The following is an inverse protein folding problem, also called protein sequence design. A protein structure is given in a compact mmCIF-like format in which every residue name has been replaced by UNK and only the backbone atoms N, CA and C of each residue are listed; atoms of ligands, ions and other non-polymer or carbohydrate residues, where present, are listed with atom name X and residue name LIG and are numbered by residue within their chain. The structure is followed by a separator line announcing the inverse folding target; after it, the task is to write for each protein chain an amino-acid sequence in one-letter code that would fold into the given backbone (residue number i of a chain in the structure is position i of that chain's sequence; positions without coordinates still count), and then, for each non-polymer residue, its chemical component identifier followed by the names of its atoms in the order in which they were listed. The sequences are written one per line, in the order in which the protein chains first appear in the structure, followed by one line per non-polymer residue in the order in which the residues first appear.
data_IF_943287852567
#
_entry.id   IF_943287852567
#
_cell.length_a   1.000
_cell.length_b   1.000
_cell.length_c   1.000
_cell.angle_alpha   90.00
_cell.angle_beta   90.00
_cell.angle_gamma   90.00
#
_symmetry.space_group_name_H-M   'P 1'
#
loop_
_entity.id
_entity.type
_entity.pdbx_description
1 polymer ?
#
# COMPACT_ATOMS: atom_id res chain seq x y z
N UNK A 1 -9.27 -0.84 2.28
CA UNK A 1 -8.16 -1.51 2.87
C UNK A 1 -7.74 -2.98 2.31
N UNK A 2 -6.28 -3.55 2.39
CA UNK A 2 -6.05 -4.69 2.17
C UNK A 2 -7.38 -6.04 2.24
N UNK A 3 -7.18 -6.67 0.72
CA UNK A 3 -8.34 -7.59 0.54
C UNK A 3 -9.53 -7.55 0.83
N UNK A 4 -10.26 -5.76 0.64
CA UNK A 4 -11.30 -5.59 1.39
C UNK A 4 -12.46 -6.02 0.54
N UNK A 5 -12.33 -6.54 -0.88
CA UNK A 5 -13.24 -7.39 -1.27
C UNK A 5 -13.63 -8.71 -0.64
N UNK A 6 -12.68 -9.21 -0.36
CA UNK A 6 -12.54 -11.11 -0.41
C UNK A 6 -12.93 -11.51 1.09
N UNK A 7 -11.67 -10.81 2.03
CA UNK A 7 -11.54 -10.80 3.56
C UNK A 7 -10.23 -11.09 3.56
N UNK A 8 -9.66 -11.56 4.92
CA UNK A 8 -8.23 -11.79 4.97
C UNK A 8 -7.96 -12.98 5.96
N UNK A 9 -8.68 -13.48 6.50
CA UNK A 9 -8.50 -14.62 7.66
C UNK A 9 -9.16 -15.66 7.01
N UNK A 10 -8.86 -15.99 5.09
CA UNK A 10 -9.37 -16.78 4.91
C UNK A 10 -8.79 -18.58 4.54
N UNK A 11 -7.90 -18.84 5.44
CA UNK A 11 -7.20 -20.22 5.37
C UNK A 11 -7.43 -20.74 4.14
N UNK A 12 -8.34 -21.60 4.19
CA UNK A 12 -8.38 -23.08 2.97
C UNK A 12 -9.73 -22.62 1.93
N UNK A 13 -10.21 -21.32 2.52
CA UNK A 13 -11.54 -21.14 1.89
C UNK A 13 -10.85 -19.58 0.43
N UNK A 14 -9.57 -19.40 0.60
CA UNK A 14 -8.86 -18.32 -0.27
C UNK A 14 -9.08 -19.15 -1.60
N UNK A 15 -9.20 -19.71 -1.92
CA UNK A 15 -9.53 -20.41 -3.67
C UNK A 15 -10.89 -20.23 -3.82
N UNK A 16 -11.46 -20.32 -3.24
CA UNK A 16 -13.40 -20.25 -3.17
C UNK A 16 -13.31 -18.61 -3.67
N UNK A 17 -12.46 -17.62 -2.77
CA UNK A 17 -12.97 -16.30 -2.67
C UNK A 17 -12.38 -15.53 -3.87
N UNK A 18 -11.18 -16.36 -4.48
CA UNK A 18 -10.31 -16.02 -5.41
C UNK A 18 -10.91 -15.76 -6.63
N UNK A 19 -11.03 -13.86 -7.00
CA UNK A 19 -11.25 -13.41 -8.56
C UNK A 19 -10.35 -13.34 -9.42
N UNK A 20 -10.30 -13.78 -10.76
CA UNK A 20 -9.51 -13.08 -11.77
C UNK A 20 -10.41 -11.76 -12.46
N UNK A 21 -9.22 -11.40 -12.70
CA UNK A 21 -9.36 -9.57 -13.22
C UNK A 21 -10.78 -9.72 -14.07
N UNK A 22 -11.22 -10.42 -14.61
CA UNK A 22 -12.32 -10.57 -15.53
C UNK A 22 -13.57 -10.83 -15.07
N UNK A 23 -13.55 -11.48 -14.10
CA UNK A 23 -14.66 -11.70 -13.18
C UNK A 23 -16.03 -10.83 -13.01
N UNK A 24 -16.73 -10.83 -13.13
CA UNK A 24 -18.31 -10.52 -12.97
C UNK A 24 -18.17 -9.20 -11.75
N UNK A 25 -17.61 -10.10 -10.46
CA UNK A 25 -17.76 -8.65 -9.71
C UNK A 25 -16.30 -7.57 -9.54
N UNK A 26 -15.24 -8.30 -10.65
CA UNK A 26 -14.21 -7.07 -10.33
C UNK A 26 -14.95 -6.55 -11.69
N UNK A 27 -15.21 -6.66 -12.42
CA UNK A 27 -15.99 -5.51 -13.45
C UNK A 27 -17.47 -5.00 -13.17
N UNK A 28 -17.47 -5.38 -12.65
CA UNK A 28 -18.74 -4.51 -12.06
C UNK A 28 -18.29 -3.21 -11.03
N UNK A 29 -17.04 -3.45 -10.26
CA UNK A 29 -17.06 -2.44 -9.69
C UNK A 29 -15.49 -1.42 -10.70
N UNK A 30 -15.22 -1.61 -11.49
CA UNK A 30 -14.28 -1.28 -12.55
C UNK A 30 -15.71 -0.12 -13.62
N UNK A 31 -16.62 -1.02 -13.91
CA UNK A 31 -17.62 -0.09 -14.45
C UNK A 31 -18.11 1.43 -13.89
N UNK A 32 -18.34 0.96 -12.30
CA UNK A 32 -18.70 2.50 -11.58
C UNK A 32 -17.90 3.24 -11.70
N UNK A 33 -16.18 3.49 -12.37
CA UNK A 33 -15.59 4.79 -12.78
C UNK A 33 -15.75 4.94 -14.38
N UNK A 34 -16.54 4.64 -15.26
CA UNK A 34 -16.46 4.92 -16.53
C UNK A 34 -16.91 6.01 -16.78
N UNK A 35 -17.71 6.94 -15.85
CA UNK A 35 -18.11 8.32 -16.11
C UNK A 35 -16.94 9.14 -16.21
N UNK A 36 -15.54 8.74 -15.77
CA UNK A 36 -14.63 9.46 -15.45
C UNK A 36 -15.05 10.29 -14.02
N UNK A 37 -15.89 10.76 -13.12
CA UNK A 37 -16.01 10.95 -11.87
C UNK A 37 -15.05 10.31 -10.90
N UNK A 38 -15.16 9.07 -10.64
CA UNK A 38 -14.43 8.63 -9.72
C UNK A 38 -13.67 7.61 -10.25
N UNK A 39 -12.81 7.61 -9.46
CA UNK A 39 -11.13 6.60 -9.55
C UNK A 39 -11.57 5.60 -8.55
N UNK A 40 -11.10 4.70 -8.62
CA UNK A 40 -11.27 3.51 -7.10
C UNK A 40 -9.99 2.70 -7.12
N UNK A 41 -10.00 2.26 -5.69
CA UNK A 41 -8.71 1.62 -5.31
C UNK A 41 -9.41 0.47 -4.17
N UNK A 42 -9.21 -0.77 -4.64
CA UNK A 42 -9.34 -1.88 -3.81
C UNK A 42 -8.76 -3.67 -3.58
N UNK A 43 -8.63 -3.88 -3.09
CA UNK A 43 -7.60 -5.05 -2.48
C UNK A 43 -8.54 -6.60 -2.75
N UNK A 44 -7.98 -7.36 -3.49
CA UNK A 44 -8.98 -8.91 -3.08
C UNK A 44 -7.45 -9.56 -3.85
N UNK A 45 -8.11 -11.08 -3.43
CA UNK A 45 -7.43 -12.03 -3.78
C UNK A 45 -7.67 -12.13 -5.54
N UNK A 46 -6.32 -11.84 -6.23
CA UNK A 46 -6.27 -12.59 -7.75
C UNK A 46 -6.26 -13.68 -7.83
N UNK A 47 -6.79 -14.41 -8.46
CA UNK A 47 -6.03 -15.72 -9.21
C UNK A 47 -5.92 -14.76 -10.45
N UNK A 48 -4.55 -15.68 -11.12
CA UNK A 48 -3.86 -15.59 -12.39
C UNK A 48 -4.13 -16.08 -13.00
N UNK A 49 -3.60 -16.32 -14.96
CA UNK A 49 -4.10 -17.57 -15.55
C UNK A 49 -2.99 -18.58 -15.43
N UNK A 50 -2.23 -18.65 -14.36
CA UNK A 50 -1.62 -20.02 -13.97
C UNK A 50 -1.96 -20.17 -12.61
N UNK A 51 -3.12 -19.83 -12.36
CA UNK A 51 -3.57 -20.68 -11.20
C UNK A 51 -2.65 -20.05 -9.83
N UNK A 52 -1.94 -19.33 -10.20
CA UNK A 52 -1.56 -18.86 -9.08
C UNK A 52 -2.20 -17.51 -8.22
N UNK A 53 -2.65 -17.57 -6.72
CA UNK A 53 -3.40 -16.77 -6.07
C UNK A 53 -2.23 -15.23 -5.69
N UNK A 54 -2.48 -14.28 -5.59
CA UNK A 54 -2.35 -13.53 -5.22
C UNK A 54 -3.01 -12.40 -4.61
N UNK A 55 -2.45 -11.65 -3.20
CA UNK A 55 -2.75 -10.44 -2.59
C UNK A 55 -2.75 -9.40 -3.42
N UNK A 56 -3.83 -8.87 -4.21
CA UNK A 56 -3.24 -7.78 -4.62
C UNK A 56 -4.92 -6.32 -4.66
N UNK A 57 -4.27 -5.79 -5.62
CA UNK A 57 -4.74 -4.61 -5.43
C UNK A 57 -5.21 -3.59 -6.80
N UNK A 58 -6.11 -3.22 -7.36
CA UNK A 58 -6.39 -3.11 -8.75
C UNK A 58 -6.22 -1.22 -8.34
N UNK A 59 -6.03 -0.54 -9.22
CA UNK A 59 -6.52 1.34 -9.55
C UNK A 59 -6.87 1.06 -10.94
N UNK A 60 -8.64 1.92 -10.89
CA UNK A 60 -9.08 2.05 -11.99
C UNK A 60 -9.81 3.24 -12.14
N UNK A 61 -9.78 3.65 -13.45
CA UNK A 61 -10.14 4.92 -13.73
C UNK A 61 -10.88 4.89 -15.39
N UNK A 62 -11.83 5.48 -15.76
CA UNK A 62 -12.72 5.52 -17.02
C UNK A 62 -12.94 4.28 -17.41
N UNK A 63 -13.27 3.58 -16.13
CA UNK A 63 -13.78 1.92 -16.85
C UNK A 63 -12.88 0.94 -17.40
N UNK A 64 -11.33 1.37 -17.26
CA UNK A 64 -10.44 0.75 -17.27
C UNK A 64 -9.29 0.41 -15.74
N UNK A 65 -8.96 -0.96 -16.14
CA UNK A 65 -7.44 -1.10 -14.89
C UNK A 65 -6.52 -0.14 -15.38
N UNK A 66 -5.96 0.90 -14.27
CA UNK A 66 -4.56 1.63 -14.45
C UNK A 66 -3.84 0.97 -14.23
N UNK A 67 -3.46 0.43 -13.19
CA UNK A 67 -2.81 -0.40 -12.59
C UNK A 67 -3.16 -1.44 -11.75
N UNK A 68 -2.01 -2.65 -11.82
CA UNK A 68 -2.75 -3.90 -10.55
C UNK A 68 -0.97 -3.90 -10.11
N UNK A 69 -0.89 -4.08 -8.45
CA UNK A 69 -0.08 -4.25 -7.48
C UNK A 69 -0.47 -5.60 -7.00
N UNK A 70 0.67 -6.22 -7.15
CA UNK A 70 0.83 -7.73 -5.95
C UNK A 70 1.84 -7.86 -4.93
N UNK A 71 1.04 -8.00 -3.83
CA UNK A 71 1.90 -7.77 -2.52
C UNK A 71 3.38 -8.56 -2.55
N UNK A 72 4.71 -7.80 -2.39
CA UNK A 72 5.51 -8.10 -2.46
C UNK A 72 6.47 -9.06 -1.30
N UNK A 73 5.89 -8.35 -0.78
CA UNK A 73 6.82 -9.04 1.20
C UNK A 73 5.26 -9.33 1.70
N UNK A 74 5.90 -11.00 1.95
CA UNK A 74 4.39 -11.83 2.20
C UNK A 74 4.74 -12.06 4.00
N UNK A 75 4.32 -11.42 4.78
CA UNK A 75 4.63 -11.75 6.31
C UNK A 75 4.55 -13.43 6.90
N UNK A 76 5.20 -13.76 7.22
CA UNK A 76 5.33 -15.03 7.74
C UNK A 76 5.72 -15.06 9.11
N UNK A 77 4.96 -14.66 10.13
CA UNK A 77 5.58 -14.01 10.99
C UNK A 77 4.01 -13.64 12.42
N UNK A 78 4.05 -14.13 13.42
CA UNK A 78 3.00 -13.61 14.62
C UNK A 78 1.73 -14.74 13.88
N UNK A 79 0.82 -14.04 13.43
CA UNK A 79 -0.44 -14.39 12.73
C UNK A 79 -0.86 -14.60 11.57
N UNK A 80 0.17 -14.30 10.66
CA UNK A 80 0.67 -13.99 9.27
C UNK A 80 1.00 -15.15 8.51
N UNK A 81 0.62 -15.85 7.74
CA UNK A 81 1.49 -17.15 7.06
C UNK A 81 0.98 -17.01 5.57
N UNK A 82 1.26 -15.61 5.30
CA UNK A 82 1.10 -15.08 3.53
C UNK A 82 1.52 -16.17 2.77
N UNK A 83 2.74 -15.99 2.80
CA UNK A 83 3.91 -16.92 1.82
C UNK A 83 3.43 -18.44 1.89
N UNK A 84 2.37 -18.94 2.38
CA UNK A 84 1.86 -20.80 2.32
C UNK A 84 0.84 -20.57 1.24
N UNK A 85 0.15 -19.11 1.21
CA UNK A 85 -1.42 -18.99 0.55
C UNK A 85 -1.13 -18.42 -0.83
N UNK A 86 -0.23 -16.95 -0.66
CA UNK A 86 0.19 -16.21 -2.18
C UNK A 86 1.51 -16.45 -2.40
N UNK A 87 1.22 -16.34 -3.85
CA UNK A 87 2.59 -16.07 -4.14
C UNK A 87 2.86 -14.29 -4.60
N UNK A 88 4.57 -14.22 -4.88
CA UNK A 88 5.10 -12.91 -4.27
C UNK A 88 4.64 -11.80 -5.67
N UNK A 89 4.49 -10.86 -5.54
CA UNK A 89 4.43 -9.69 -6.38
C UNK A 89 6.05 -9.70 -6.83
N UNK A 90 6.25 -9.07 -8.38
CA UNK A 90 7.78 -8.99 -8.61
C UNK A 90 7.97 -7.56 -8.81
N UNK A 91 7.75 -6.11 -8.45
CA UNK A 91 7.87 -4.96 -8.50
C UNK A 91 7.03 -4.05 -7.86
N UNK A 92 7.77 -3.01 -7.33
CA UNK A 92 6.83 -1.68 -7.11
C UNK A 92 7.31 -0.54 -8.40
N UNK A 93 6.06 0.05 -8.73
CA UNK A 93 5.99 0.41 -9.71
C UNK A 93 4.86 1.67 -9.55
N UNK A 94 5.09 3.13 -9.60
CA UNK A 94 4.31 3.82 -9.87
C UNK A 94 3.64 4.59 -11.18
N UNK A 95 2.14 4.49 -10.92
CA UNK A 95 1.84 4.57 -12.27
C UNK A 95 1.09 6.04 -12.86
N UNK A 96 0.76 6.29 -14.15
CA UNK A 96 0.09 8.01 -14.38
C UNK A 96 -1.33 7.81 -13.94
N UNK A 97 -1.87 8.90 -13.49
CA UNK A 97 -3.30 9.30 -13.30
C UNK A 97 -3.72 10.14 -14.01
N UNK A 98 -4.92 11.17 -13.94
CA UNK A 98 -5.49 12.48 -14.23
C UNK A 98 -4.53 13.43 -13.06
N UNK A 99 -4.34 12.30 -11.46
CA UNK A 99 -3.67 13.30 -10.59
C UNK A 99 -2.52 13.44 -10.85
N UNK A 100 -1.49 12.83 -11.66
CA UNK A 100 -0.24 12.66 -11.48
C UNK A 100 0.54 11.21 -11.36
N UNK A 101 1.42 11.02 -10.72
CA UNK A 101 1.62 9.46 -10.40
C UNK A 101 1.79 9.11 -9.09
N UNK A 102 0.66 8.14 -9.06
CA UNK A 102 0.59 7.45 -7.95
C UNK A 102 1.17 6.09 -7.88
N UNK A 103 1.56 5.42 -6.67
CA UNK A 103 2.56 4.50 -5.84
C UNK A 103 1.06 3.41 -5.19
N UNK A 104 0.83 2.42 -5.00
CA UNK A 104 0.33 1.62 -4.15
C UNK A 104 0.82 0.63 -3.69
N UNK A 105 0.99 0.63 -2.26
CA UNK A 105 1.30 -0.24 -0.84
C UNK A 105 0.41 -1.00 -0.41
N UNK A 106 0.48 -2.77 -0.12
CA UNK A 106 -0.09 -3.59 0.44
C UNK A 106 0.35 -3.88 1.79
N UNK A 107 -0.17 -3.05 2.68
CA UNK A 107 0.29 -3.31 4.31
C UNK A 107 1.86 -3.77 4.48
N UNK A 108 2.12 -4.93 4.48
CA UNK A 108 3.84 -5.83 4.94
C UNK A 108 4.54 -4.87 3.89
N UNK A 109 4.31 -4.67 2.68
CA UNK A 109 4.98 -3.31 1.69
C UNK A 109 5.68 -2.44 2.26
N UNK A 110 4.67 -1.35 3.38
CA UNK A 110 5.24 -0.24 3.85
C UNK A 110 5.97 -0.38 5.22
N UNK A 111 6.16 -1.53 5.38
CA UNK A 111 7.33 -1.66 6.48
C UNK A 111 8.93 -1.86 5.73
N UNK A 112 8.61 -1.62 4.51
CA UNK A 112 9.92 -2.37 3.54
C UNK A 112 10.61 -0.69 3.40
N UNK A 113 11.74 0.07 3.95
CA UNK A 113 11.66 1.54 3.15
C UNK A 113 11.81 1.53 1.67
N UNK A 114 12.59 0.49 0.86
CA UNK A 114 12.98 0.21 -0.20
C UNK A 114 11.80 0.12 -1.54
N UNK A 115 10.60 -0.19 -0.50
CA UNK A 115 9.48 -0.19 -1.70
C UNK A 115 8.70 1.47 -1.75
N UNK A 116 8.70 2.15 -0.96
CA UNK A 116 8.16 3.58 -0.77
C UNK A 116 8.79 4.25 -1.48
N UNK A 117 10.68 4.09 -1.07
CA UNK A 117 11.85 4.69 -1.88
C UNK A 117 11.61 4.57 -3.31
N UNK A 118 11.64 3.86 -4.29
CA UNK A 118 11.35 2.91 -5.60
C UNK A 118 9.83 3.69 -5.76
N UNK A 119 8.89 3.42 -5.40
CA UNK A 119 7.41 4.45 -5.91
C UNK A 119 8.45 6.16 -6.06
N UNK A 120 8.89 6.59 -4.60
CA UNK A 120 9.11 8.41 -5.03
C UNK A 120 10.41 8.31 -6.15
N UNK A 121 11.16 7.21 -6.03
CA UNK A 121 11.62 7.54 -7.45
C UNK A 121 11.52 7.58 -8.94
N UNK A 122 10.37 6.45 -9.18
CA UNK A 122 9.76 6.43 -10.30
C UNK A 122 8.43 7.31 -10.35
N UNK A 123 9.02 8.36 -9.51
CA UNK A 123 8.19 9.70 -9.58
C UNK A 123 6.56 9.67 -8.51
N UNK A 124 6.26 8.98 -7.67
CA UNK A 124 5.33 8.84 -7.58
C UNK A 124 4.58 9.94 -6.24
N UNK A 125 3.87 10.94 -6.20
CA UNK A 125 3.09 12.22 -5.86
C UNK A 125 1.95 11.70 -4.40
N UNK A 126 1.71 10.30 -4.33
CA UNK A 126 0.74 9.85 -3.53
C UNK A 126 1.33 8.64 -3.54
N UNK A 127 1.19 7.69 -2.26
CA UNK A 127 0.82 6.78 -1.85
C UNK A 127 -0.28 5.88 -1.32
N UNK A 128 -0.52 5.36 -1.66
CA UNK A 128 -1.93 4.29 -1.69
C UNK A 128 -1.55 3.36 -0.19
N UNK A 129 -1.42 3.45 0.74
CA UNK A 129 -1.79 2.25 1.54
C UNK A 129 -2.66 1.30 2.28
N UNK A 130 -2.97 0.39 1.41
CA UNK A 130 -3.69 -0.56 1.74
C UNK A 130 -3.40 -1.28 3.36
N UNK A 131 -4.21 -1.65 3.89
CA UNK A 131 -3.79 -2.09 4.96
C UNK A 131 -4.80 -2.86 5.79
N UNK A 132 -4.59 -4.05 6.24
CA UNK A 132 -5.51 -4.78 7.42
C UNK A 132 -4.68 -4.93 8.88
N UNK A 133 -4.09 -3.83 10.10
CA UNK A 133 -3.52 -3.46 10.33
C UNK A 133 -4.41 -4.05 12.14
N UNK A 134 -3.89 -5.07 12.29
CA UNK A 134 -4.51 -5.39 13.41
C UNK A 134 -4.31 -4.82 15.13
N UNK A 135 -4.79 -4.49 16.19
CA UNK A 135 -4.86 -4.55 17.31
C UNK A 135 -4.03 -5.39 18.02
N UNK A 136 -2.36 -4.67 18.28
CA UNK A 136 -1.40 -4.45 19.03
C UNK A 136 -0.58 -3.99 19.70
N UNK A 137 -0.35 -4.25 21.24
CA UNK A 137 0.31 -3.61 22.16
C UNK A 137 -0.53 -2.43 23.15
N UNK A 138 -1.75 -2.96 23.74
CA UNK A 138 -2.51 -2.17 24.33
C UNK A 138 -1.58 -1.17 25.87
N UNK A 139 -1.56 -0.10 25.30
CA UNK A 139 -0.54 0.56 26.73
C UNK A 139 -1.27 2.12 27.22
N UNK A 140 -1.11 2.40 27.62
CA UNK A 140 -1.62 3.59 28.50
C UNK A 140 -1.69 5.03 27.58
N UNK A 141 -0.93 4.89 26.96
CA UNK A 141 -0.76 5.94 25.63
C UNK A 141 -1.92 5.75 24.37
N UNK A 142 -2.23 4.29 24.30
CA UNK A 142 -3.34 4.20 23.27
C UNK A 142 -2.76 2.74 22.21
N UNK A 143 -3.04 2.40 21.25
CA UNK A 143 -2.65 1.06 20.51
C UNK A 143 -1.65 1.19 19.92
N UNK A 144 -0.40 0.70 20.50
CA UNK A 144 0.95 0.83 19.87
C UNK A 144 0.94 0.48 18.26
N UNK A 145 0.08 -0.35 17.83
CA UNK A 145 0.05 -0.62 16.23
C UNK A 145 -0.29 1.05 15.35
N UNK A 146 -1.23 1.40 15.80
CA UNK A 146 -1.99 2.49 15.12
C UNK A 146 -0.49 3.62 15.12
N UNK A 147 0.19 3.86 16.33
CA UNK A 147 1.20 4.74 16.27
C UNK A 147 2.53 4.69 15.63
N UNK A 148 2.78 3.06 15.33
CA UNK A 148 3.95 2.52 14.52
C UNK A 148 3.30 2.89 12.98
N UNK A 149 2.18 2.50 12.41
CA UNK A 149 1.55 2.37 11.34
C UNK A 149 1.79 4.05 11.32
N UNK A 150 0.94 5.29 11.90
CA UNK A 150 0.52 6.58 11.31
C UNK A 150 2.24 7.22 11.50
N UNK A 151 3.39 6.83 12.33
CA UNK A 151 4.65 7.02 12.45
C UNK A 151 5.12 6.67 11.16
N UNK A 152 5.23 5.69 10.72
CA UNK A 152 5.86 4.72 9.60
C UNK A 152 5.21 5.48 8.38
N UNK A 153 3.50 6.05 8.26
CA UNK A 153 3.64 6.57 6.57
C UNK A 153 3.75 8.09 6.56
N UNK A 154 3.80 8.88 8.22
CA UNK A 154 4.50 10.20 8.38
C UNK A 154 5.85 10.54 7.59
N UNK A 155 6.42 9.44 8.05
CA UNK A 155 7.76 9.33 7.93
C UNK A 155 7.98 9.42 6.32
N UNK A 156 7.20 8.04 5.81
CA UNK A 156 7.65 7.98 4.36
C UNK A 156 7.09 9.40 3.29
N UNK A 157 5.95 9.63 4.18
CA UNK A 157 5.69 11.05 3.11
C UNK A 157 6.27 12.00 3.06
N UNK A 158 7.04 12.45 3.93
CA UNK A 158 8.15 13.52 4.50
C UNK A 158 9.37 13.07 3.95
N UNK A 159 10.19 12.11 4.25
CA UNK A 159 11.53 12.01 3.03
C UNK A 159 11.34 11.99 1.62
N UNK A 160 10.05 11.66 0.72
CA UNK A 160 9.88 11.31 0.08
C UNK A 160 9.08 12.59 -1.11
N UNK A 161 8.24 13.80 0.27
CA UNK A 161 7.54 14.63 -0.04
C UNK A 161 6.42 14.19 -1.22
N UNK A 162 5.38 13.39 -0.72
CA UNK A 162 4.42 13.39 -1.17
C UNK A 162 3.44 12.82 -0.05
N UNK A 163 1.86 12.83 -0.80
CA UNK A 163 0.86 12.98 0.23
C UNK A 163 0.87 11.12 0.33
N UNK A 164 0.26 10.58 1.51
CA UNK A 164 0.28 9.31 1.99
C UNK A 164 -1.16 8.77 2.12
N UNK A 165 -2.24 8.15 1.86
CA UNK A 165 -3.40 7.75 1.86
C UNK A 165 -3.47 6.76 2.56
N UNK A 166 -3.26 6.07 4.22
CA UNK A 166 -3.28 4.73 5.27
C UNK A 166 -4.64 4.38 4.84
N UNK A 167 -4.99 3.30 4.58
CA UNK A 167 -6.46 2.96 4.05
C UNK A 167 -6.41 1.64 5.14
N UNK A 168 -7.09 1.84 6.64
CA UNK A 168 -7.03 0.59 7.19
C UNK A 168 -8.69 -0.36 7.54
N UNK A 169 -8.48 -1.70 7.64
CA UNK A 169 -9.67 -2.19 8.08
C UNK A 169 -10.09 -1.64 9.41
N UNK A 170 -11.83 -1.75 9.54
CA UNK A 170 -12.26 -1.76 10.81
C UNK A 170 -12.81 -3.28 11.04
N UNK A 171 -13.04 -3.62 12.16
CA UNK A 171 -14.15 -5.13 12.46
C UNK A 171 -13.32 -6.28 13.23
N UNK A 172 -13.45 -7.17 13.19
CA UNK A 172 -13.21 -8.96 13.57
C UNK A 172 -13.11 -9.68 12.79
N UNK A 173 -12.55 -10.29 12.64
CA UNK A 173 -12.64 -11.56 11.45
C UNK A 173 -11.41 -12.77 12.24
N UNK A 174 -11.85 -13.60 12.27
CA UNK A 174 -10.86 -15.21 13.02
C UNK A 174 -10.35 -15.02 14.37
N UNK A 175 -10.72 -13.67 14.75
CA UNK A 175 -9.95 -13.43 16.58
C UNK A 175 -9.20 -12.54 16.30
N UNK A 176 -9.25 -12.15 15.13
CA UNK A 176 -8.15 -10.68 15.17
C UNK A 176 -9.07 -9.65 14.97
N UNK A 177 -8.80 -8.37 15.67
CA UNK A 177 -9.77 -7.35 15.70
C UNK A 177 -8.61 -6.20 14.81
N UNK A 178 -9.00 -5.52 14.07
CA UNK A 178 -8.44 -4.54 12.99
C UNK A 178 -9.27 -3.02 13.89
N UNK A 179 -8.25 -2.04 14.09
CA UNK A 179 -8.32 -1.08 14.69
C UNK A 179 -9.48 0.58 13.68
N UNK A 180 -9.06 0.06 12.41
CA UNK A 180 -9.26 1.23 11.61
C UNK A 180 -8.28 2.29 11.86
N UNK A 181 -9.09 4.15 11.97
CA UNK A 181 -7.80 5.07 12.20
C UNK A 181 -7.33 5.46 11.26
N UNK A 182 -7.93 4.93 10.04
CA UNK A 182 -7.61 5.45 8.63
C UNK A 182 -7.05 6.77 8.46
N UNK A 183 -5.89 7.25 7.91
CA UNK A 183 -5.53 8.74 8.05
C UNK A 183 -4.69 8.98 6.78
N UNK A 184 -4.48 10.46 6.49
CA UNK A 184 -4.16 11.36 5.21
C UNK A 184 -3.15 11.90 6.27
N UNK A 185 -1.79 11.96 5.55
CA UNK A 185 -0.82 12.81 5.55
C UNK A 185 -0.54 13.32 4.42
N UNK A 186 0.25 14.20 4.35
CA UNK A 186 0.64 15.52 3.68
C UNK A 186 2.18 15.25 3.39
N UNK A 187 2.74 15.91 2.10
CA UNK A 187 4.18 15.75 2.15
C UNK A 187 5.38 16.07 2.90
N UNK A 188 5.08 17.22 3.91
CA UNK A 188 5.25 17.79 5.30
C UNK A 188 5.43 16.27 6.55
N UNK A 189 4.75 15.05 5.74
CA UNK A 189 4.41 14.62 7.45
C UNK A 189 3.35 14.26 8.19
N UNK A 190 2.61 15.71 8.17
CA UNK A 190 1.55 15.95 8.59
C UNK A 190 0.25 15.51 9.04
N UNK A 191 -0.01 14.67 9.36
CA UNK A 191 -1.79 13.89 9.68
C UNK A 191 -2.35 15.04 9.36
N UNK A 192 -3.18 15.09 8.10
CA UNK A 192 -4.23 16.17 8.29
C UNK A 192 -5.66 15.59 7.96
N UNK A 193 -5.71 14.52 8.06
CA UNK A 193 -7.13 13.89 8.62
C UNK A 193 -6.82 12.73 9.14
N UNK A 194 -7.90 11.58 10.20
CA UNK A 194 -7.88 10.79 10.63
C UNK A 194 -9.34 10.37 10.78
N UNK A 195 -9.91 9.20 10.84
CA UNK A 195 -10.89 8.45 10.94
C UNK A 195 -10.93 7.90 12.74
N UNK A 196 -11.90 7.44 13.19
CA UNK A 196 -11.77 6.77 14.51
C UNK A 196 -11.89 5.65 14.07
N UNK A 197 -11.38 5.24 15.57
CA UNK A 197 -11.17 3.20 15.94
C UNK A 197 -11.87 2.75 15.68
N UNK A 198 -12.18 1.89 15.17
CA UNK A 198 -13.77 0.72 15.44
C UNK A 198 -15.01 0.97 14.48
N UNK A 199 -15.01 2.13 13.70
CA UNK A 199 -15.77 2.62 13.11
C UNK A 199 -15.82 2.73 11.87
N UNK A 200 -17.04 2.12 11.12
CA UNK A 200 -16.84 2.23 9.42
C UNK A 200 -17.11 3.68 9.41
N UNK A 201 -15.92 4.47 8.53
CA UNK A 201 -16.64 5.69 8.36
C UNK A 201 -15.77 6.26 6.61
N UNK A 202 -16.21 6.93 6.02
CA UNK A 202 -15.85 8.09 5.08
C UNK A 202 -15.37 8.39 5.00
N UNK A 203 -13.57 9.10 5.46
CA UNK A 203 -13.16 10.17 5.11
C UNK A 203 -12.26 10.60 4.41
N UNK A 204 -12.91 12.15 3.72
CA UNK A 204 -12.91 12.69 2.67
C UNK A 204 -11.53 13.79 3.02
N UNK A 205 -10.98 14.26 2.49
CA UNK A 205 -10.07 15.54 2.17
C UNK A 205 -9.58 15.89 0.76
N UNK A 206 -10.09 17.47 0.80
CA UNK A 206 -8.90 17.96 -0.60
C UNK A 206 -7.66 18.17 -0.58
N UNK A 207 -7.04 17.21 -1.58
CA UNK A 207 -5.74 17.12 -1.71
C UNK A 207 -4.73 18.45 -2.71
N UNK A 208 -4.31 19.72 -2.00
CA UNK A 208 -3.53 20.95 -2.74
C UNK A 208 -2.28 19.97 -2.95
N UNK A 209 -2.47 19.51 -4.64
CA UNK A 209 -1.14 19.18 -4.96
C UNK A 209 0.57 20.18 -4.96
N UNK A 210 -0.12 21.69 -4.67
CA UNK A 210 1.34 21.86 -4.78
C UNK A 210 2.37 22.14 -3.67
N UNK A 211 1.54 21.02 -2.28
CA UNK A 211 2.28 21.08 -1.72
C UNK A 211 2.95 20.07 -1.71
N UNK A 212 3.23 18.87 -2.81
CA UNK A 212 4.58 18.26 -3.02
C UNK A 212 5.35 18.86 -3.90
N UNK A 213 5.01 20.10 -4.78
CA UNK A 213 6.12 20.85 -5.23
C UNK A 213 6.81 21.50 -4.20
N UNK A 214 6.07 22.00 -3.30
CA UNK A 214 6.65 22.76 -2.35
C UNK A 214 7.59 21.81 -1.53
N UNK A 215 7.13 21.12 -1.25
CA UNK A 215 8.18 19.85 0.38
C UNK A 215 9.22 19.37 -0.56
N UNK A 216 9.46 19.00 -2.01
CA UNK A 216 10.48 18.73 -3.06
C UNK A 216 11.27 19.74 -2.91
N UNK A 217 10.91 20.90 -3.15
CA UNK A 217 11.72 22.32 -3.33
C UNK A 217 12.11 22.51 -2.18
N UNK A 218 11.43 22.91 -0.82
CA UNK A 218 12.28 23.23 0.41
C UNK A 218 13.01 21.75 1.19
N UNK A 219 12.87 20.79 0.38
CA UNK A 219 14.12 19.21 0.87
C UNK A 219 14.08 18.28 -0.14
N UNK A 220 15.11 18.66 -1.53
CA UNK A 220 15.18 18.16 -2.65
C UNK A 220 15.59 16.75 -2.62
N UNK A 221 15.61 16.06 -1.30
CA UNK A 221 16.06 14.78 -0.77
C UNK A 221 15.41 13.81 -2.69
N UNK A 222 14.98 13.38 -3.36
CA UNK A 222 14.54 12.73 -4.39
C UNK A 222 15.55 13.53 -6.01
N UNK A 223 15.96 14.78 -5.55
CA UNK A 223 16.86 15.52 -6.84
C UNK A 223 18.16 15.13 -6.19
N UNK A 224 18.80 15.21 -5.16
CA UNK A 224 19.75 15.02 -4.83
C UNK A 224 20.41 13.88 -4.48
N UNK A 225 19.50 12.60 -4.32
CA UNK A 225 19.84 10.78 -4.59
C UNK A 225 20.71 10.62 -5.36
N UNK A 226 21.98 10.01 -5.09
CA UNK A 226 22.81 9.20 -6.04
C UNK A 226 22.06 8.20 -5.97
N UNK A 227 21.51 7.48 -6.86
CA UNK A 227 21.08 5.92 -7.41
C UNK A 227 21.73 4.95 -7.90
N UNK A 228 22.66 5.49 -8.94
CA UNK A 228 23.76 4.54 -8.99
C UNK A 228 24.55 4.45 -7.61
N UNK A 229 24.78 5.40 -6.62
CA UNK A 229 25.90 4.45 -5.53
C UNK A 229 25.16 3.95 -4.75
N UNK A 230 23.60 3.89 -4.57
CA UNK A 230 22.53 2.66 -3.69
C UNK A 230 23.06 1.56 -4.44
N UNK A 231 22.34 1.64 -6.02
CA UNK A 231 22.90 0.84 -7.05
C UNK A 231 24.16 0.02 -6.35
N UNK A 232 25.26 0.36 -5.92
CA UNK A 232 26.42 -0.05 -6.32
C UNK A 232 26.95 -0.52 -4.89
N UNK A 233 26.48 -0.24 -3.87
CA UNK A 233 26.20 -0.21 -3.24
C UNK A 233 25.25 -1.47 -2.62
N UNK A 234 24.43 -1.43 -3.05
CA UNK A 234 23.72 -2.92 -2.67
C UNK A 234 24.18 -4.08 -3.52
N UNK A 235 24.78 -4.05 -4.55
CA UNK A 235 25.20 -4.81 -5.47
C UNK A 235 26.91 -5.67 -5.12
N UNK A 236 27.39 -4.58 -4.15
CA UNK A 236 28.78 -5.09 -2.98
C UNK A 236 28.09 -6.03 -1.93
N UNK A 237 26.74 -5.12 -1.03
CA UNK A 237 26.33 -6.17 -0.05
C UNK A 237 25.99 -7.96 -0.75
N UNK A 238 25.49 -7.62 -1.55
CA UNK A 238 24.67 -8.86 -2.30
C UNK A 238 25.60 -10.00 -2.49
N UNK A 239 27.11 -9.13 -3.45
CA UNK A 239 28.13 -9.96 -3.73
C UNK A 239 28.96 -10.84 -2.01
N UNK A 240 28.81 -9.85 -1.38
CA UNK A 240 29.18 -10.40 0.11
C UNK A 240 28.32 -11.31 0.67
N UNK A 241 27.16 -11.19 0.51
CA UNK A 241 25.95 -12.26 1.22
C UNK A 241 26.02 -13.83 -0.03
N UNK A 242 26.67 -13.64 -0.61
CA UNK A 242 26.14 -14.72 -1.59
C UNK A 242 27.59 -15.53 -1.98
N UNK A 243 28.38 -14.76 -1.21
CA UNK A 243 30.08 -15.39 -1.31
C UNK A 243 30.88 -15.25 -2.42
N UNK A 244 29.88 -14.32 -3.72
CA UNK A 244 30.98 -14.27 -4.69
C UNK A 244 31.57 -12.82 -4.85
N UNK A 245 32.24 -12.93 -3.83
CA UNK A 245 33.34 -11.92 -3.84
C UNK A 245 34.80 -11.97 -3.06
N UNK A 246 35.68 -13.13 -3.14
CA UNK A 246 36.66 -13.41 -2.79
C UNK A 246 37.20 -14.08 -3.61
#
# INVERSE_FOLDING_TARGET
PELSLTGYSLLDATSDVARRIDSPEIQTLIATTAEGKLDLVFGFVEESEEHILYNAAIYCSEGKIRHLHRKVYLPTYGMFDEGRLFGRGGSFRSFPTRFGRLGILICEDVWHPSASYLLAQDGAICLLALVNGPVKGIGKTGLGAQKAWHSLVAHETMIHGMYGVFANRVGTEDGATFFGASAIFDPFGQKIAEGERFTEQLLTVDLDLEHVRRARFQMPLLRDEDIDLTIRELQRIRRRRTGEGE
#
